data_IF_641814616523
#
_entry.id   IF_641814616523
#
_cell.length_a   1.000
_cell.length_b   1.000
_cell.length_c   1.000
_cell.angle_alpha   90.00
_cell.angle_beta   90.00
_cell.angle_gamma   90.00
#
_symmetry.space_group_name_H-M   'P 1'
#
loop_
_entity.id
_entity.type
_entity.pdbx_description
1 polymer ?
#
# COMPACT_ATOMS: atom_id res chain seq x y z
N UNK A 1 14.16 -3.09 -13.33
CA UNK A 1 12.81 -3.81 -14.12
C UNK A 1 12.08 -3.25 -14.80
N UNK A 2 11.44 -4.01 -16.02
CA UNK A 2 10.28 -2.95 -17.03
C UNK A 2 9.47 -3.66 -16.45
N UNK A 3 8.57 -2.56 -16.71
CA UNK A 3 6.24 -2.98 -16.63
C UNK A 3 5.66 -4.26 -17.00
N UNK A 4 5.50 -5.05 -16.78
CA UNK A 4 4.61 -6.26 -16.95
C UNK A 4 4.05 -5.40 -17.93
N UNK A 5 3.48 -6.65 -19.28
CA UNK A 5 2.08 -6.44 -20.15
C UNK A 5 1.07 -6.33 -19.30
N UNK A 6 0.27 -5.15 -19.82
CA UNK A 6 -0.97 -4.87 -19.09
C UNK A 6 -1.90 -6.42 -18.71
N UNK A 7 -2.16 -6.88 -19.98
CA UNK A 7 -2.51 -8.51 -19.82
C UNK A 7 -2.68 -8.95 -18.82
N UNK A 8 -0.63 -9.50 -18.51
CA UNK A 8 -0.63 -9.81 -17.11
C UNK A 8 -0.87 -9.37 -16.45
N UNK A 9 -1.03 -8.31 -16.03
CA UNK A 9 -1.40 -7.01 -15.07
C UNK A 9 -2.79 -7.02 -14.36
N UNK A 10 -3.68 -7.26 -15.74
CA UNK A 10 -4.94 -7.14 -15.38
C UNK A 10 -5.74 -8.56 -14.87
N UNK A 11 -5.19 -9.74 -15.48
CA UNK A 11 -4.92 -11.14 -14.82
C UNK A 11 -4.68 -10.88 -13.56
N UNK A 12 -3.55 -10.61 -13.20
CA UNK A 12 -3.29 -10.79 -11.62
C UNK A 12 -4.18 -9.91 -10.89
N UNK A 13 -4.72 -8.87 -11.58
CA UNK A 13 -5.79 -7.81 -10.86
C UNK A 13 -7.53 -8.56 -10.33
N UNK A 14 -7.45 -9.43 -11.19
CA UNK A 14 -8.31 -10.84 -11.11
C UNK A 14 -8.74 -11.42 -10.35
N UNK A 15 -7.49 -12.36 -10.50
CA UNK A 15 -6.84 -13.03 -9.36
C UNK A 15 -7.27 -12.77 -7.99
N UNK A 16 -6.32 -11.63 -8.24
CA UNK A 16 -6.55 -10.87 -6.19
C UNK A 16 -7.78 -10.56 -5.74
N UNK A 17 -8.82 -9.92 -7.04
CA UNK A 17 -9.64 -9.79 -6.55
C UNK A 17 -10.71 -10.84 -6.07
N UNK A 18 -10.96 -11.84 -6.53
CA UNK A 18 -11.16 -13.38 -5.90
C UNK A 18 -11.05 -13.54 -4.78
N UNK A 19 -9.12 -13.48 -4.87
CA UNK A 19 -8.72 -13.86 -2.92
C UNK A 19 -9.24 -12.66 -2.14
N UNK A 20 -9.63 -11.66 -2.22
CA UNK A 20 -10.36 -10.81 -1.28
C UNK A 20 -12.26 -10.92 -1.00
N UNK A 21 -12.26 -11.69 -1.94
CA UNK A 21 -13.90 -11.97 -1.42
C UNK A 21 -14.19 -13.53 -0.65
N UNK A 22 -12.95 -14.07 -0.23
CA UNK A 22 -12.82 -14.91 0.53
C UNK A 22 -12.41 -14.17 1.99
N UNK A 23 -11.61 -13.17 2.20
CA UNK A 23 -11.22 -12.67 3.37
C UNK A 23 -12.43 -12.06 4.05
N UNK A 24 -12.15 -12.59 5.98
CA UNK A 24 -12.86 -11.82 6.40
C UNK A 24 -12.48 -10.56 6.84
N UNK A 25 -13.47 -9.59 7.30
CA UNK A 25 -13.08 -8.15 7.56
C UNK A 25 -12.45 -7.94 8.63
N UNK A 26 -12.43 -8.78 9.82
CA UNK A 26 -11.75 -9.03 10.67
C UNK A 26 -10.08 -8.61 10.52
N UNK A 27 -10.02 -9.61 9.34
CA UNK A 27 -8.61 -9.94 9.22
C UNK A 27 -7.75 -8.56 8.63
N UNK A 28 -8.61 -7.37 8.42
CA UNK A 28 -8.07 -6.35 7.99
C UNK A 28 -7.95 -5.40 9.35
N UNK A 29 -8.72 -5.15 9.84
CA UNK A 29 -8.43 -4.92 11.50
C UNK A 29 -7.42 -5.18 11.98
N UNK A 30 -6.58 -6.53 12.16
CA UNK A 30 -5.80 -7.16 12.86
C UNK A 30 -4.73 -6.52 11.96
N UNK A 31 -4.52 -6.82 10.83
CA UNK A 31 -3.34 -6.72 9.71
C UNK A 31 -2.93 -5.10 10.18
N UNK A 32 -4.02 -4.12 10.22
CA UNK A 32 -3.95 -2.48 9.97
C UNK A 32 -3.38 -2.10 11.35
N UNK A 33 -3.48 -2.83 12.36
CA UNK A 33 -3.69 -2.80 13.81
C UNK A 33 -1.97 -3.26 13.93
N UNK A 34 -1.19 -4.18 13.60
CA UNK A 34 -0.07 -4.50 13.40
C UNK A 34 1.12 -3.93 12.61
N UNK A 35 0.34 -3.63 11.28
CA UNK A 35 1.06 -2.10 10.55
C UNK A 35 1.54 -0.91 11.50
N UNK A 36 0.47 -0.46 12.51
CA UNK A 36 0.41 0.50 12.95
C UNK A 36 1.58 0.86 14.08
N UNK A 37 0.96 -0.93 14.77
CA UNK A 37 2.07 -0.89 16.00
C UNK A 37 3.95 -0.87 15.29
N UNK A 38 4.00 -2.06 14.30
CA UNK A 38 5.42 -1.84 13.57
C UNK A 38 5.96 -0.47 13.41
N UNK A 39 5.29 0.24 12.63
CA UNK A 39 5.82 1.68 11.75
C UNK A 39 5.35 2.46 13.19
N UNK A 40 4.84 2.19 14.28
CA UNK A 40 4.99 3.71 15.19
C UNK A 40 4.01 4.18 15.10
N UNK A 41 2.58 4.16 14.08
CA UNK A 41 1.56 4.87 13.89
C UNK A 41 0.79 4.78 14.72
N UNK A 42 0.05 6.02 15.12
CA UNK A 42 -0.98 6.67 15.61
C UNK A 42 -2.33 6.94 14.83
N UNK A 43 -3.26 6.58 13.75
CA UNK A 43 -3.84 6.89 12.99
C UNK A 43 -4.72 7.70 13.22
N UNK A 44 -5.25 7.90 14.23
CA UNK A 44 -6.05 8.88 14.65
C UNK A 44 -5.36 10.13 15.20
N UNK A 45 -3.89 10.39 15.33
CA UNK A 45 -3.51 11.96 15.51
C UNK A 45 -2.22 12.10 14.84
N UNK A 46 -1.80 11.15 14.00
CA UNK A 46 -0.50 11.13 13.06
C UNK A 46 -0.46 12.55 11.84
N UNK A 47 -1.64 12.18 11.38
CA UNK A 47 -2.14 12.74 9.99
C UNK A 47 -2.77 13.92 9.27
N UNK A 48 -2.73 14.46 11.22
CA UNK A 48 -3.18 16.41 11.15
C UNK A 48 -2.78 16.63 9.86
N UNK A 49 -3.36 17.92 9.22
CA UNK A 49 -3.09 18.59 8.53
C UNK A 49 -2.09 17.99 7.50
N UNK A 50 -1.80 16.68 6.90
CA UNK A 50 -1.67 15.97 6.32
C UNK A 50 -2.07 15.83 4.72
N UNK A 51 -1.14 15.70 3.57
CA UNK A 51 -1.74 14.81 2.43
C UNK A 51 -0.92 13.32 2.27
N UNK A 52 -2.31 12.17 2.05
CA UNK A 52 -1.53 10.95 2.12
C UNK A 52 -2.55 10.74 0.96
N UNK A 53 -0.91 9.54 0.35
CA UNK A 53 -1.69 8.79 -0.30
C UNK A 53 -1.10 7.16 -0.12
N UNK A 54 -2.45 6.30 0.03
CA UNK A 54 -2.54 5.15 0.13
C UNK A 54 -2.70 4.03 -1.44
N UNK A 55 -1.67 3.49 -1.73
CA UNK A 55 -1.69 2.48 -2.77
C UNK A 55 -2.29 1.33 -2.31
N UNK A 56 -2.81 0.65 -3.48
CA UNK A 56 -3.69 -0.48 -3.43
C UNK A 56 -4.28 -1.14 -2.05
N UNK A 57 -4.79 0.20 -1.38
CA UNK A 57 -5.95 -0.44 -0.33
C UNK A 57 -6.57 -1.06 0.05
N UNK A 58 -6.98 -1.96 -1.37
CA UNK A 58 -8.12 -3.01 -1.22
C UNK A 58 -9.59 -2.58 -0.77
N UNK A 59 -10.13 -3.76 -0.27
CA UNK A 59 -11.51 -3.23 0.13
C UNK A 59 -11.35 -2.45 1.75
N UNK A 60 -10.59 -2.31 2.29
CA UNK A 60 -10.15 -1.92 3.89
C UNK A 60 -8.62 -1.39 4.09
N UNK A 61 -8.61 -0.43 3.42
CA UNK A 61 -7.33 0.41 3.60
C UNK A 61 -7.09 0.69 5.29
N UNK A 62 -5.87 1.03 4.96
CA UNK A 62 -5.15 1.50 6.51
C UNK A 62 -5.79 3.13 6.97
N UNK A 63 -6.18 3.76 5.71
CA UNK A 63 -6.26 4.99 5.56
C UNK A 63 -7.78 5.53 6.35
N UNK A 64 -8.74 4.63 6.62
CA UNK A 64 -9.68 4.52 6.94
C UNK A 64 -9.73 4.35 8.44
N UNK A 65 -8.43 4.34 9.30
CA UNK A 65 -8.63 4.24 10.49
C UNK A 65 -7.85 5.68 11.23
N UNK A 66 -7.54 6.29 9.74
CA UNK A 66 -7.86 8.37 10.30
C UNK A 66 -8.89 8.44 10.77
N UNK A 67 -9.98 8.25 10.07
CA UNK A 67 -11.59 8.60 10.93
C UNK A 67 -11.79 10.04 9.84
N UNK A 68 -10.39 10.24 8.85
CA UNK A 68 -11.08 11.54 7.84
C UNK A 68 -9.60 12.37 8.75
N UNK A 69 -8.59 12.19 9.38
CA UNK A 69 -8.02 13.67 10.57
C UNK A 69 -6.77 13.60 9.48
N UNK A 70 -7.05 14.05 8.19
CA UNK A 70 -6.01 14.27 7.39
C UNK A 70 -6.45 15.91 6.70
N UNK A 71 -5.23 16.83 5.92
CA UNK A 71 -6.05 17.94 5.10
C UNK A 71 -6.15 17.02 3.85
N UNK A 72 -5.93 16.10 2.96
CA UNK A 72 -6.44 15.01 2.10
C UNK A 72 -5.71 13.72 2.05
N UNK A 73 -7.06 12.85 1.67
CA UNK A 73 -6.43 11.53 1.72
C UNK A 73 -6.97 11.18 0.31
N UNK A 74 -5.86 10.17 -0.22
CA UNK A 74 -5.95 9.69 -1.64
C UNK A 74 -6.09 8.40 -1.63
N UNK A 75 -6.64 7.53 -2.20
CA UNK A 75 -6.39 5.73 -1.65
C UNK A 75 -6.39 5.68 -4.04
N UNK A 76 -5.28 4.89 -4.36
CA UNK A 76 -4.67 4.65 -5.43
C UNK A 76 -5.53 3.02 -5.61
N UNK A 77 -6.44 2.97 -6.14
CA UNK A 77 -7.24 1.35 -6.14
C UNK A 77 -7.79 0.56 -7.37
N UNK A 78 -7.05 -0.22 -8.36
CA UNK A 78 -7.13 -0.29 -9.55
C UNK A 78 -8.32 -1.10 -9.37
N UNK A 79 -9.21 -1.79 -8.39
CA UNK A 79 -10.25 -2.73 -8.46
C UNK A 79 -11.85 -1.57 -7.79
N UNK A 80 -11.06 -0.98 -7.23
CA UNK A 80 -12.16 0.13 -6.47
C UNK A 80 -13.66 0.19 -6.91
N UNK A 81 -14.22 0.08 -8.02
CA UNK A 81 -15.03 -0.07 -9.01
C UNK A 81 -15.94 -1.68 -8.83
N UNK A 82 -15.09 -2.21 -8.57
CA UNK A 82 -15.03 -4.08 -8.65
C UNK A 82 -16.53 -4.65 -7.23
N UNK A 83 -15.67 -3.52 -6.04
CA UNK A 83 -16.42 -3.84 -4.79
C UNK A 83 -17.60 -3.50 -4.42
N UNK A 84 -18.45 -3.81 -3.71
CA UNK A 84 -19.69 -3.38 -3.49
C UNK A 84 -19.72 -1.95 -3.05
N UNK A 85 -20.92 -1.19 -3.04
CA UNK A 85 -20.93 0.16 -2.73
C UNK A 85 -20.57 0.28 -1.90
N UNK A 86 -21.13 -0.23 -0.75
CA UNK A 86 -20.76 -0.07 0.51
C UNK A 86 -19.13 0.20 0.79
N UNK A 87 -18.56 -0.03 0.53
CA UNK A 87 -16.90 -0.49 0.49
C UNK A 87 -16.54 1.03 -0.02
N UNK A 88 -16.66 1.26 -1.21
CA UNK A 88 -16.60 2.94 -1.65
C UNK A 88 -16.78 3.71 -1.10
N UNK A 89 -18.15 3.76 -0.40
CA UNK A 89 -19.11 4.50 0.44
C UNK A 89 -18.12 4.87 2.04
N UNK A 90 -17.42 3.66 2.45
CA UNK A 90 -16.77 3.76 3.46
C UNK A 90 -15.37 4.85 3.17
N UNK A 91 -14.85 4.83 2.30
CA UNK A 91 -13.73 5.78 2.26
C UNK A 91 -14.22 7.48 1.60
N UNK A 92 -15.45 7.52 1.31
CA UNK A 92 -16.03 8.96 0.94
C UNK A 92 -16.31 9.41 1.91
N UNK A 93 -16.95 8.73 2.66
CA UNK A 93 -17.63 9.25 4.38
C UNK A 93 -16.57 9.82 5.09
N UNK A 94 -15.52 9.32 5.00
CA UNK A 94 -14.47 9.78 5.96
C UNK A 94 -13.33 11.05 4.81
N UNK A 95 -14.00 11.55 3.81
CA UNK A 95 -13.31 12.53 2.29
C UNK A 95 -12.06 11.89 1.89
N UNK A 96 -12.25 10.41 1.40
CA UNK A 96 -11.08 10.19 1.22
C UNK A 96 -11.54 9.97 -1.23
N UNK A 97 -10.33 11.04 -1.23
CA UNK A 97 -10.52 10.76 -3.01
C UNK A 97 -10.05 9.45 -3.29
N UNK A 98 -10.96 8.52 -4.50
CA UNK A 98 -10.42 7.62 -4.91
C UNK A 98 -10.18 7.50 -6.59
N UNK A 99 -8.96 7.07 -6.63
CA UNK A 99 -8.53 6.96 -7.84
C UNK A 99 -8.38 5.49 -8.45
N UNK A 100 -8.73 5.25 -9.81
CA UNK A 100 -9.10 4.01 -10.19
C UNK A 100 -7.90 3.78 -11.31
N UNK A 101 -6.72 4.41 -10.90
CA UNK A 101 -6.01 3.60 -11.60
C UNK A 101 -4.66 2.81 -11.14
N UNK A 102 -3.35 2.56 -11.89
CA UNK A 102 -2.17 2.11 -11.29
C UNK A 102 -1.55 3.51 -10.75
N UNK A 103 -0.78 3.09 -9.66
CA UNK A 103 -0.09 4.21 -9.04
C UNK A 103 0.97 4.74 -10.29
N UNK A 104 1.95 3.96 -10.55
CA UNK A 104 2.41 4.52 -11.52
C UNK A 104 2.41 5.73 -12.81
N UNK A 105 1.03 5.25 -12.94
CA UNK A 105 0.08 6.47 -14.18
C UNK A 105 -0.40 7.57 -12.95
N UNK A 106 -0.44 7.67 -11.95
CA UNK A 106 -0.75 8.93 -10.96
C UNK A 106 -0.15 10.36 -11.04
N UNK A 107 -0.78 11.23 -11.40
CA UNK A 107 -0.37 12.67 -11.58
C UNK A 107 -0.98 13.62 -10.14
N UNK A 108 -0.39 13.95 -9.34
CA UNK A 108 -0.41 15.14 -8.35
C UNK A 108 0.35 15.92 -8.49
N UNK A 109 0.01 17.27 -8.51
CA UNK A 109 0.26 18.46 -8.37
C UNK A 109 0.73 19.07 -7.77
N UNK A 110 0.66 18.16 -5.78
CA UNK A 110 0.86 18.74 -4.83
C UNK A 110 2.37 18.00 -4.21
N UNK A 111 2.47 17.80 -3.58
CA UNK A 111 3.74 17.35 -2.43
C UNK A 111 2.76 16.70 -1.69
N UNK A 112 3.15 15.37 -1.66
CA UNK A 112 2.57 14.37 -0.91
C UNK A 112 3.56 14.14 0.49
N UNK A 113 2.67 14.34 1.70
CA UNK A 113 3.85 14.05 2.89
C UNK A 113 3.64 12.69 3.10
N UNK A 114 2.68 11.81 3.06
CA UNK A 114 2.69 9.98 2.66
C UNK A 114 2.62 9.60 2.26
N UNK A 115 3.39 8.46 1.53
CA UNK A 115 2.76 7.74 0.73
C UNK A 115 3.15 6.13 1.39
N UNK A 116 1.99 5.68 1.44
CA UNK A 116 1.84 3.78 2.20
C UNK A 116 1.89 3.07 1.41
N UNK A 117 2.70 1.81 1.34
CA UNK A 117 2.32 0.87 0.38
C UNK A 117 2.30 -0.31 1.70
N UNK A 118 1.42 -0.90 1.89
CA UNK A 118 0.76 -2.16 2.81
C UNK A 118 0.56 -3.29 2.15
N UNK A 119 1.26 -3.63 2.00
CA UNK A 119 0.52 -5.59 1.05
C UNK A 119 0.50 -5.07 -0.23
N UNK A 120 1.17 -4.37 -1.26
CA UNK A 120 1.24 -4.48 -2.41
C UNK A 120 1.58 -4.11 -3.28
N UNK A 121 3.11 -4.17 -3.36
CA UNK A 121 4.46 -3.96 -4.23
C UNK A 121 4.38 -5.45 -5.41
N UNK A 122 4.05 -6.09 -4.52
CA UNK A 122 3.89 -7.23 -5.60
C UNK A 122 2.73 -7.94 -6.72
N UNK A 123 1.75 -6.64 -6.50
CA UNK A 123 0.71 -6.46 -7.47
C UNK A 123 0.66 -5.41 -8.18
N UNK A 124 1.78 -4.57 -8.27
CA UNK A 124 1.59 -3.50 -9.61
C UNK A 124 2.22 -3.68 -11.42
N UNK A 125 2.53 -2.72 -11.75
CA UNK A 125 3.04 -2.70 -12.92
C UNK A 125 4.69 -3.40 -12.67
N UNK A 126 5.37 -2.27 -12.25
CA UNK A 126 6.47 -2.07 -12.06
C UNK A 126 7.17 -1.49 -10.61
N UNK A 127 7.00 -2.74 -9.68
CA UNK A 127 7.52 -2.07 -8.41
C UNK A 127 8.93 -1.22 -7.95
N UNK A 128 10.43 -1.17 -9.02
CA UNK A 128 10.64 -0.11 -9.10
C UNK A 128 10.20 0.81 -9.50
N UNK A 129 9.58 1.02 -10.69
CA UNK A 129 9.10 2.54 -10.97
C UNK A 129 8.06 2.79 -9.62
N UNK A 130 7.37 2.32 -9.18
CA UNK A 130 6.46 3.02 -8.35
C UNK A 130 6.99 3.26 -7.16
N UNK A 131 7.88 2.38 -6.98
CA UNK A 131 8.76 3.06 -5.22
C UNK A 131 9.52 4.39 -5.36
N UNK A 132 10.51 4.10 -6.61
CA UNK A 132 10.82 5.38 -7.29
C UNK A 132 10.30 7.01 -7.37
N UNK A 133 8.99 6.45 -7.74
CA UNK A 133 7.65 7.75 -8.34
C UNK A 133 7.32 8.08 -6.38
N UNK A 134 6.84 7.41 -5.59
CA UNK A 134 6.94 7.79 -4.31
C UNK A 134 8.06 8.28 -3.68
N UNK A 135 9.06 7.71 -3.53
CA UNK A 135 10.31 8.47 -3.10
C UNK A 135 10.35 9.86 -3.58
N UNK A 136 10.11 10.52 -4.97
CA UNK A 136 10.44 11.50 -5.78
C UNK A 136 9.30 12.45 -5.55
N UNK A 137 7.94 12.11 -4.75
CA UNK A 137 6.70 12.69 -4.76
C UNK A 137 6.33 13.24 -3.04
N UNK A 138 7.02 12.60 -2.26
CA UNK A 138 6.53 12.07 -1.29
C UNK A 138 7.86 12.81 -0.17
N UNK A 139 7.23 13.45 1.21
CA UNK A 139 8.12 13.42 2.24
C UNK A 139 8.80 11.92 3.06
N UNK A 140 7.65 11.36 3.15
CA UNK A 140 7.54 10.10 4.08
C UNK A 140 7.04 8.92 3.24
N UNK A 141 7.76 7.86 3.24
CA UNK A 141 7.16 6.35 2.41
C UNK A 141 7.88 5.48 3.70
N UNK A 142 5.77 4.94 3.77
CA UNK A 142 5.70 3.78 4.91
C UNK A 142 5.87 2.31 4.00
N UNK A 143 6.57 1.66 4.36
CA UNK A 143 6.27 0.21 4.03
C UNK A 143 5.85 -0.70 4.58
N UNK A 144 4.94 -1.97 4.68
CA UNK A 144 4.65 -2.98 5.07
C UNK A 144 4.44 -4.12 3.83
N UNK A 145 5.30 -5.20 3.51
CA UNK A 145 5.06 -6.08 2.95
C UNK A 145 5.39 -7.35 2.68
N UNK A 146 4.62 -8.03 2.30
CA UNK A 146 5.53 -9.70 2.53
C UNK A 146 6.23 -10.05 1.72
N UNK A 147 7.26 -10.68 1.98
CA UNK A 147 8.67 -11.15 1.34
C UNK A 147 8.30 -12.60 0.34
N UNK A 148 7.72 -12.02 -0.98
CA UNK A 148 7.85 -13.37 -1.79
C UNK A 148 8.73 -13.74 -2.13
N UNK A 149 9.15 -14.95 -2.50
CA UNK A 149 10.36 -15.52 -3.39
C UNK A 149 9.50 -16.04 -5.06
N UNK A 150 8.63 -16.46 -4.49
CA UNK A 150 7.85 -17.11 -5.94
C UNK A 150 6.60 -16.24 -6.96
N UNK A 151 6.33 -16.31 -8.06
CA UNK A 151 5.33 -15.39 -8.49
C UNK A 151 4.89 -16.41 -8.65
N UNK A 152 3.04 -16.58 -8.64
CA UNK A 152 1.62 -16.66 -8.81
C UNK A 152 0.79 -15.96 -9.75
N UNK A 153 -0.50 -16.55 -9.95
CA UNK A 153 -1.41 -15.51 -10.72
C UNK A 153 -1.74 -14.70 -10.18
N UNK A 154 -1.89 -14.23 -8.81
CA UNK A 154 -2.48 -13.17 -8.32
C UNK A 154 -1.01 -12.34 -8.36
N UNK A 155 0.18 -12.63 -7.56
CA UNK A 155 1.41 -12.01 -7.33
C UNK A 155 2.36 -12.29 -8.68
N UNK A 156 2.48 -10.90 -9.62
CA UNK A 156 3.19 -11.58 -11.00
C UNK A 156 4.60 -11.18 -10.42
N UNK A 157 5.27 -10.30 -8.70
CA UNK A 157 6.27 -10.11 -8.84
C UNK A 157 7.04 -10.42 -7.30
N UNK A 158 8.43 -11.06 -7.65
CA UNK A 158 9.10 -11.74 -6.00
C UNK A 158 9.24 -10.07 -5.42
N UNK A 159 9.30 -10.18 -4.23
CA UNK A 159 9.54 -9.37 -3.41
C UNK A 159 10.64 -9.46 -2.43
N UNK A 160 11.22 -8.90 -2.34
CA UNK A 160 12.82 -9.09 -1.36
C UNK A 160 13.11 -7.58 -0.86
N UNK A 161 14.08 -7.99 0.39
CA UNK A 161 14.89 -6.56 1.09
C UNK A 161 15.34 -6.25 0.56
N UNK A 162 15.97 -6.38 -0.82
CA UNK A 162 16.64 -6.01 -1.68
C UNK A 162 15.95 -4.78 -2.69
N UNK A 163 15.03 -5.30 -3.22
CA UNK A 163 14.15 -4.23 -3.90
C UNK A 163 14.20 -2.98 -2.88
N UNK A 164 13.72 -2.81 -1.47
CA UNK A 164 13.63 -1.51 -1.12
C UNK A 164 14.89 -0.47 -0.86
N UNK A 165 16.25 -1.41 -0.42
CA UNK A 165 17.06 -0.98 -0.17
C UNK A 165 17.91 -0.41 -1.32
N UNK A 166 17.91 -1.17 -2.46
CA UNK A 166 18.37 -0.06 -3.88
C UNK A 166 17.79 0.82 -4.42
N UNK A 167 16.08 1.23 -3.91
CA UNK A 167 15.32 1.99 -4.16
C UNK A 167 15.65 3.36 -2.87
N UNK A 168 15.50 2.46 -1.68
CA UNK A 168 15.61 3.95 -0.24
C UNK A 168 16.93 3.64 0.08
N UNK A 169 17.58 3.18 0.65
CA UNK A 169 18.78 2.47 0.93
C UNK A 169 18.54 1.33 2.12
N UNK A 170 19.22 1.52 3.28
CA UNK A 170 18.93 0.84 4.58
C UNK A 170 18.28 1.90 5.41
N UNK A 171 17.22 1.51 5.69
CA UNK A 171 15.99 2.43 6.14
C UNK A 171 14.83 1.04 7.02
N UNK A 172 14.80 -0.03 6.45
CA UNK A 172 13.55 -0.86 7.24
C UNK A 172 14.44 -1.92 7.90
N UNK A 173 13.40 -3.02 8.18
CA UNK A 173 14.03 -4.43 9.16
C UNK A 173 12.85 -5.35 8.99
N UNK A 174 13.09 -6.53 8.82
CA UNK A 174 12.44 -7.99 8.49
C UNK A 174 11.67 -8.55 9.89
N UNK A 175 10.43 -8.54 9.83
CA UNK A 175 9.33 -9.05 10.99
C UNK A 175 9.68 -10.84 10.34
N UNK A 176 9.95 -11.56 11.55
CA UNK A 176 10.11 -12.70 11.24
C UNK A 176 8.91 -13.82 11.69
N UNK A 177 8.55 -14.28 10.84
CA UNK A 177 7.79 -15.40 10.95
C UNK A 177 6.27 -15.01 11.69
N UNK A 178 6.05 -13.73 11.08
CA UNK A 178 4.42 -13.17 11.46
C UNK A 178 3.62 -13.58 10.76
N UNK A 179 2.87 -14.90 11.26
CA UNK A 179 1.28 -14.84 10.89
C UNK A 179 0.45 -13.33 11.69
N UNK A 180 0.62 -12.67 10.86
CA UNK A 180 -0.35 -11.31 10.78
C UNK A 180 -1.51 -12.25 10.00
N UNK A 181 -2.39 -12.12 10.92
CA UNK A 181 -4.11 -13.23 10.21
C UNK A 181 -4.11 -12.08 8.78
N UNK A 182 -4.40 -12.58 8.21
CA UNK A 182 -4.76 -12.06 6.48
C UNK A 182 -3.33 -11.55 5.90
N UNK A 183 -2.28 -11.56 6.04
CA UNK A 183 -1.00 -11.80 5.66
C UNK A 183 -0.58 -13.47 5.84
N UNK A 184 -0.11 -13.87 4.62
CA UNK A 184 0.41 -15.26 4.54
C UNK A 184 1.82 -15.28 5.42
N UNK A 185 2.00 -16.94 5.85
CA UNK A 185 2.88 -17.02 6.95
C UNK A 185 4.84 -16.39 6.36
N UNK A 186 4.67 -15.55 5.67
CA UNK A 186 5.84 -14.74 5.53
C UNK A 186 6.59 -14.01 6.39
N UNK A 187 7.62 -13.61 6.25
CA UNK A 187 8.76 -12.67 6.44
C UNK A 187 8.32 -11.91 5.96
N UNK A 188 8.06 -10.64 6.67
CA UNK A 188 7.36 -9.27 6.30
C UNK A 188 9.14 -7.92 6.30
N UNK A 189 9.12 -7.57 5.30
CA UNK A 189 9.63 -6.09 5.23
C UNK A 189 8.87 -4.64 5.90
N UNK A 190 9.58 -4.12 7.13
CA UNK A 190 8.21 -2.71 7.30
C UNK A 190 9.88 -1.88 7.26
N UNK A 191 9.49 -0.44 7.13
CA UNK A 191 9.99 0.41 7.69
C UNK A 191 9.72 1.77 6.92
N UNK A 192 10.09 3.08 7.66
CA UNK A 192 9.70 4.60 7.43
C UNK A 192 10.87 4.97 6.59
N UNK A 193 10.54 5.52 5.91
CA UNK A 193 12.12 6.39 4.10
C UNK A 193 11.73 7.64 5.04
N UNK A 194 12.14 8.91 5.04
CA UNK A 194 12.06 10.49 5.11
C UNK A 194 12.80 10.63 3.74
N UNK A 195 12.35 12.04 3.16
CA UNK A 195 13.25 12.38 2.25
C UNK A 195 14.67 13.57 3.27
N UNK A 196 15.18 13.13 2.38
CA UNK A 196 16.75 13.95 3.26
C UNK A 196 16.86 15.51 3.67
N UNK A 197 15.95 16.50 2.69
CA UNK A 197 15.46 17.30 3.29
C UNK A 197 14.67 18.01 4.21
N UNK A 198 14.31 16.93 5.46
CA UNK A 198 13.31 16.56 6.16
C UNK A 198 14.19 16.34 7.62
N UNK A 199 15.38 16.10 7.76
CA UNK A 199 15.88 15.99 8.72
C UNK A 199 16.87 16.76 9.50
#
# INVERSE_FOLDING_TARGET
MSRIDLHRWQSAQTAEFGHHQDLRMSAYSIATKTIGNLLGIDYEKDFKDKVIVEVGAGPRGSILYTKGTFKRGIVVEPLIDRWPPEIRKDYEDIGVELIVAPYEDLEIDEQVDETWFFNVVQHVLDPTEQLELAKKTSKVVRVFEGLCQTTDQAHPWTVSEELFTNVFGDFGKIFKGGTVEGFHSADCYYGTWYASDNV
#
